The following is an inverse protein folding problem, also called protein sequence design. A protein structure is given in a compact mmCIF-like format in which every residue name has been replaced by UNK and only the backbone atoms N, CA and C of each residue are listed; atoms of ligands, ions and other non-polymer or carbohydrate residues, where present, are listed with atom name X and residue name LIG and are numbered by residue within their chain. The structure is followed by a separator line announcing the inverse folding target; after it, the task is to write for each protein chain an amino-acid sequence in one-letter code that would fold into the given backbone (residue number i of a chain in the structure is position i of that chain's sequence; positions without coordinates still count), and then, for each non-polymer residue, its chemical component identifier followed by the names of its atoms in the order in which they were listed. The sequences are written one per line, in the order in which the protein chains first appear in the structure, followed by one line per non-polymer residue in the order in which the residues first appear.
data_IF_479708413764
#
_entry.id   IF_479708413764
#
_cell.length_a   1.000
_cell.length_b   1.000
_cell.length_c   1.000
_cell.angle_alpha   90.00
_cell.angle_beta   90.00
_cell.angle_gamma   90.00
#
_symmetry.space_group_name_H-M   'P 1'
#
loop_
_entity.id
_entity.type
_entity.pdbx_description
1 polymer ?
#
# COMPACT_ATOMS: atom_id res chain seq x y z
N UNK A 1 8.43 14.53 20.96
CA UNK A 1 7.88 13.04 19.80
C UNK A 1 7.43 13.33 18.68
N UNK A 2 8.56 12.75 18.20
CA UNK A 2 8.16 12.66 16.72
C UNK A 2 6.57 11.65 16.48
N UNK A 3 5.73 12.20 15.52
CA UNK A 3 4.73 11.52 14.86
C UNK A 3 4.96 10.33 14.10
N UNK A 4 4.25 9.16 14.27
CA UNK A 4 3.96 8.60 13.26
C UNK A 4 3.95 9.00 12.01
N UNK A 5 4.28 8.24 10.61
CA UNK A 5 4.63 9.06 9.13
C UNK A 5 2.94 8.80 9.08
N UNK A 6 2.15 9.42 9.71
CA UNK A 6 1.01 10.00 9.43
C UNK A 6 0.52 9.74 7.49
N UNK A 7 1.25 10.51 7.25
CA UNK A 7 0.88 10.32 5.99
C UNK A 7 0.91 9.23 4.70
N UNK A 8 2.22 8.19 5.34
CA UNK A 8 2.09 6.77 4.73
C UNK A 8 1.16 5.96 5.05
N UNK A 9 0.27 6.24 6.50
CA UNK A 9 -0.89 5.36 6.67
C UNK A 9 -1.91 6.46 6.17
N UNK A 10 -2.31 7.42 6.15
CA UNK A 10 -3.47 7.91 4.93
C UNK A 10 -3.14 7.40 3.53
N UNK A 11 -2.07 6.91 2.93
CA UNK A 11 -1.99 6.58 1.67
C UNK A 11 -2.50 5.02 1.20
N UNK A 12 -2.08 4.75 2.29
CA UNK A 12 -2.30 3.13 2.49
C UNK A 12 -3.81 3.20 2.32
N UNK A 13 -4.49 3.57 3.46
CA UNK A 13 -6.02 3.86 3.46
C UNK A 13 -6.48 4.58 2.19
N UNK A 14 -6.49 5.15 1.53
CA UNK A 14 -6.80 6.19 0.47
C UNK A 14 -6.65 4.97 -0.88
N UNK A 15 -5.41 4.31 -0.93
CA UNK A 15 -5.65 2.76 -1.60
C UNK A 15 -6.19 1.67 -1.60
N UNK A 16 -6.33 1.60 -0.21
CA UNK A 16 -7.51 0.64 0.03
C UNK A 16 -8.70 1.02 -0.34
N UNK A 17 -9.17 2.25 0.03
CA UNK A 17 -10.70 3.04 -0.55
C UNK A 17 -10.58 2.95 -1.87
N UNK A 18 -9.93 2.98 -2.51
CA UNK A 18 -10.05 3.40 -4.11
C UNK A 18 -9.31 2.29 -4.98
N UNK A 19 -9.47 0.76 -4.48
CA UNK A 19 -8.93 -0.64 -5.86
C UNK A 19 -9.22 -0.28 -6.86
N UNK A 20 -10.69 0.11 -7.15
CA UNK A 20 -10.94 0.52 -8.65
C UNK A 20 -9.50 1.08 -9.54
N UNK A 21 -9.36 2.02 -8.63
CA UNK A 21 -8.19 2.71 -9.66
C UNK A 21 -7.05 1.97 -9.80
N UNK A 22 -6.53 1.00 -9.09
CA UNK A 22 -5.60 -0.07 -8.97
C UNK A 22 -5.75 -1.30 -10.43
N UNK A 23 -7.16 -1.69 -9.91
CA UNK A 23 -7.45 -2.07 -11.01
C UNK A 23 -8.90 -2.47 -10.92
N UNK A 24 -9.67 -2.76 -11.76
CA UNK A 24 -10.95 -3.69 -12.30
C UNK A 24 -11.43 -5.40 -11.99
N UNK A 25 -9.97 -5.71 -12.23
CA UNK A 25 -10.51 -7.25 -12.01
C UNK A 25 -10.31 -7.50 -10.56
N UNK A 26 -11.43 -8.25 -9.81
CA UNK A 26 -11.54 -8.64 -8.67
C UNK A 26 -10.49 -9.44 -8.30
N UNK A 27 -9.70 -10.34 -9.01
CA UNK A 27 -9.11 -10.98 -8.34
C UNK A 27 -7.65 -9.70 -8.12
N UNK A 28 -7.27 -8.80 -8.96
CA UNK A 28 -6.27 -8.27 -8.78
C UNK A 28 -6.18 -7.03 -7.68
N UNK A 29 -7.82 -7.08 -7.11
CA UNK A 29 -8.14 -5.76 -6.31
C UNK A 29 -7.79 -6.79 -4.94
N UNK A 30 -8.10 -8.22 -4.92
CA UNK A 30 -7.23 -9.19 -4.00
C UNK A 30 -6.22 -8.66 -3.33
N UNK A 31 -5.61 -9.23 -4.21
CA UNK A 31 -4.05 -9.01 -4.20
C UNK A 31 -3.58 -7.85 -3.41
N UNK A 32 -4.52 -6.41 -4.19
CA UNK A 32 -3.56 -5.25 -3.47
C UNK A 32 -4.59 -4.94 -2.10
N UNK A 33 -5.28 -5.62 -1.75
CA UNK A 33 -5.50 -5.49 -0.43
C UNK A 33 -4.37 -6.30 0.68
N UNK A 34 -3.96 -7.34 -0.02
CA UNK A 34 -3.27 -7.78 0.91
C UNK A 34 -1.99 -7.21 0.48
N UNK A 35 -1.39 -6.80 -0.45
CA UNK A 35 -0.35 -5.92 -0.60
C UNK A 35 0.06 -4.87 0.71
N UNK A 36 -1.25 -4.20 0.45
CA UNK A 36 -1.64 -2.88 1.20
C UNK A 36 -1.38 -3.08 2.77
N UNK A 37 -2.13 -4.28 2.89
CA UNK A 37 -2.16 -4.98 4.31
C UNK A 37 -0.68 -5.53 4.63
N UNK A 38 0.07 -6.05 3.81
CA UNK A 38 1.58 -6.19 4.35
C UNK A 38 2.24 -4.83 4.62
N UNK A 39 1.89 -3.78 3.81
CA UNK A 39 2.40 -2.77 3.77
C UNK A 39 2.23 -2.01 5.50
N UNK A 40 1.28 -1.71 5.39
CA UNK A 40 0.84 -1.47 6.84
C UNK A 40 1.49 -2.22 8.10
N UNK A 41 1.54 -3.58 7.89
CA UNK A 41 1.88 -4.03 9.09
C UNK A 41 3.67 -3.57 9.30
N UNK A 42 3.79 -3.88 7.77
CA UNK A 42 5.41 -3.78 7.49
C UNK A 42 5.98 -2.37 8.36
N UNK A 43 4.60 -0.93 7.77
CA UNK A 43 5.03 0.16 8.18
C UNK A 43 5.51 0.20 9.77
N UNK A 44 5.22 -0.47 10.74
CA UNK A 44 5.04 -0.66 12.10
C UNK A 44 6.42 -0.62 12.78
N UNK A 45 7.33 -1.42 11.42
CA UNK A 45 8.79 -1.98 12.07
C UNK A 45 9.36 -1.53 11.10
N UNK A 46 9.71 -0.81 9.80
CA UNK A 46 10.07 -0.51 9.10
C UNK A 46 11.12 0.77 9.64
N UNK A 47 13.00 1.00 9.68
CA UNK A 47 13.55 2.17 9.72
C UNK A 47 12.93 3.60 8.71
N UNK A 48 12.34 2.99 7.78
CA UNK A 48 12.02 3.95 6.78
C UNK A 48 10.90 3.84 6.35
N UNK A 49 9.35 4.05 6.49
CA UNK A 49 8.61 4.24 5.62
C UNK A 49 8.05 4.86 4.49
N UNK A 50 8.57 5.91 3.94
CA UNK A 50 8.72 6.65 3.04
C UNK A 50 8.97 5.06 1.74
N UNK A 51 10.92 4.38 1.91
CA UNK A 51 11.27 3.38 1.49
C UNK A 51 9.90 1.96 1.57
N UNK A 52 8.98 1.84 2.97
CA UNK A 52 7.86 0.68 2.27
C UNK A 52 6.85 0.62 1.35
N UNK A 53 6.70 2.61 1.76
CA UNK A 53 5.93 2.83 1.25
C UNK A 53 6.18 2.31 -0.66
N UNK A 54 7.21 3.02 -0.76
CA UNK A 54 7.67 3.06 -2.24
C UNK A 54 7.95 1.49 -2.94
N UNK A 55 8.01 0.46 -1.89
CA UNK A 55 7.92 -0.72 -2.31
C UNK A 55 6.42 -1.28 -2.48
N UNK A 56 5.55 -0.82 -2.05
CA UNK A 56 4.02 -1.14 -1.79
C UNK A 56 3.50 -0.64 -3.07
N UNK A 57 4.08 0.71 -3.18
CA UNK A 57 3.59 1.45 -4.34
C UNK A 57 4.29 0.54 -6.33
N UNK A 58 5.21 -0.24 -6.36
CA UNK A 58 6.05 -0.70 -7.02
C UNK A 58 5.12 -1.78 -7.37
N UNK A 59 5.00 -2.74 -5.98
CA UNK A 59 3.92 -3.73 -5.99
C UNK A 59 2.76 -4.18 -6.74
N UNK A 60 1.66 -2.91 -6.32
CA UNK A 60 0.44 -2.32 -7.03
C UNK A 60 0.94 -1.97 -8.18
N UNK A 61 1.89 -1.53 -8.80
CA UNK A 61 2.01 -1.01 -10.37
C UNK A 61 2.04 -2.03 -10.92
N UNK A 62 2.69 -2.77 -10.38
CA UNK A 62 2.75 -4.69 -11.57
C UNK A 62 1.58 -5.32 -11.14
N UNK A 63 1.13 -4.99 -10.25
CA UNK A 63 0.07 -6.12 -10.45
C UNK A 63 -1.37 -5.24 -11.48
N UNK A 64 -1.41 -3.88 -11.45
CA UNK A 64 -2.15 -3.26 -12.16
C UNK A 64 -1.71 -3.77 -13.90
N UNK A 65 -0.41 -3.61 -14.16
CA UNK A 65 0.15 -3.85 -15.58
C UNK A 65 0.09 -5.10 -16.01
N UNK A 66 -0.31 -6.01 -15.21
CA UNK A 66 -0.17 -7.32 -15.14
C UNK A 66 -0.90 -8.29 -15.42
#
# INVERSE_FOLDING_TARGET
MPKRDQKCEEIYRWLYDNLEIISKDEDAQDKAVLIIKQGLVDHSFVADPEINLASVMIKLARLSNG
#
